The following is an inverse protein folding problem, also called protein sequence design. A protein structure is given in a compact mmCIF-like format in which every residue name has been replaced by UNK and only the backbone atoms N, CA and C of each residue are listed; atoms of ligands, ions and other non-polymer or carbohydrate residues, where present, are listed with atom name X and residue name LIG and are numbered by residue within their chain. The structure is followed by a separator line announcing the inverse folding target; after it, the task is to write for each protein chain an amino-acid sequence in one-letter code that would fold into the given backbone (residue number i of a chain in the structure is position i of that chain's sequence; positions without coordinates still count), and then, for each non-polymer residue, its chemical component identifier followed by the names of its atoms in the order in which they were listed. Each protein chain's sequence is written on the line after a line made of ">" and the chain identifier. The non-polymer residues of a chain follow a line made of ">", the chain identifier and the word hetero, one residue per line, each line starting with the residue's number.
data_IF_409244508700
#
_entry.id   IF_409244508700
#
_cell.length_a   1.000
_cell.length_b   1.000
_cell.length_c   1.000
_cell.angle_alpha   90.00
_cell.angle_beta   90.00
_cell.angle_gamma   90.00
#
_symmetry.space_group_name_H-M   'P 1'
#
loop_
_entity.id
_entity.type
_entity.pdbx_description
1 polymer ?
#
# COMPACT_ATOMS: atom_id res chain seq x y z
N UNK A 1 12.30 25.64 84.05
CA UNK A 1 13.27 25.72 82.81
C UNK A 1 12.15 25.01 81.40
N UNK A 2 11.91 25.63 80.45
CA UNK A 2 11.06 25.31 79.63
C UNK A 2 11.69 25.46 78.27
N UNK A 3 11.53 24.65 77.37
CA UNK A 3 12.01 24.27 76.28
C UNK A 3 10.92 23.98 75.15
N UNK A 4 10.58 25.02 74.41
CA UNK A 4 9.18 24.76 73.21
C UNK A 4 10.11 24.88 71.83
N UNK A 5 10.12 23.72 71.57
CA UNK A 5 10.61 23.45 70.15
C UNK A 5 9.29 23.71 69.02
N UNK A 6 9.58 24.67 68.51
CA UNK A 6 8.98 25.31 66.84
C UNK A 6 9.49 24.82 66.15
N UNK A 7 8.75 23.75 65.19
CA UNK A 7 9.48 23.34 63.21
C UNK A 7 7.71 22.80 63.02
N UNK A 8 7.71 23.31 61.60
CA UNK A 8 8.41 23.48 60.24
C UNK A 8 6.80 24.41 59.65
N UNK A 9 6.71 25.78 59.47
CA UNK A 9 5.75 25.76 58.40
C UNK A 9 6.12 25.42 56.70
N UNK A 10 7.62 25.17 56.55
CA UNK A 10 8.08 25.79 55.24
C UNK A 10 7.77 24.21 54.60
N UNK A 11 7.91 22.87 54.70
CA UNK A 11 7.42 21.91 54.19
C UNK A 11 6.48 21.78 53.26
N UNK A 12 5.06 22.30 53.55
CA UNK A 12 3.99 22.09 52.91
C UNK A 12 4.02 23.05 52.12
N UNK A 13 4.69 23.85 51.71
CA UNK A 13 4.38 24.88 50.22
C UNK A 13 5.23 24.14 49.25
N UNK A 14 6.47 23.52 49.62
CA UNK A 14 7.50 22.94 48.29
C UNK A 14 6.88 21.43 47.78
N UNK A 15 5.67 20.88 48.22
CA UNK A 15 5.01 19.92 47.67
C UNK A 15 3.70 20.16 47.10
N UNK A 16 3.50 21.31 47.13
CA UNK A 16 1.91 22.02 46.73
C UNK A 16 2.70 22.22 44.76
N UNK A 17 3.55 23.28 44.86
CA UNK A 17 4.50 23.61 43.73
C UNK A 17 5.02 22.25 42.75
N UNK A 18 4.94 21.25 43.09
CA UNK A 18 5.89 20.44 42.83
C UNK A 18 4.61 19.55 41.67
N UNK A 19 3.27 19.47 42.61
CA UNK A 19 2.10 18.87 41.91
C UNK A 19 1.62 19.89 40.83
N UNK A 20 1.62 20.95 41.02
CA UNK A 20 0.97 21.86 39.98
C UNK A 20 2.20 21.96 38.77
N UNK A 21 3.51 21.59 38.92
CA UNK A 21 3.83 21.25 38.07
C UNK A 21 4.11 19.97 36.98
N UNK A 22 3.85 19.06 37.69
CA UNK A 22 3.53 17.78 37.30
C UNK A 22 2.49 18.08 36.31
N UNK A 23 1.10 18.56 36.15
CA UNK A 23 -0.42 18.61 36.04
C UNK A 23 0.68 19.67 34.70
N UNK A 24 0.61 20.43 34.40
CA UNK A 24 1.05 21.47 33.98
C UNK A 24 2.15 20.47 32.48
N UNK A 25 3.11 20.02 32.81
CA UNK A 25 4.27 19.35 31.89
C UNK A 25 2.50 18.10 31.09
N UNK A 26 2.00 17.11 31.80
CA UNK A 26 0.86 16.55 31.34
C UNK A 26 -0.47 17.18 30.00
N UNK A 27 -0.59 18.10 30.51
CA UNK A 27 -1.16 18.99 29.52
C UNK A 27 -0.97 19.49 28.18
N UNK A 28 0.76 19.47 28.24
CA UNK A 28 0.89 20.08 27.15
C UNK A 28 1.61 19.15 26.03
N UNK A 29 1.42 17.76 26.46
CA UNK A 29 1.61 16.63 25.70
C UNK A 29 0.46 15.54 25.00
N UNK A 30 -0.50 16.57 25.05
CA UNK A 30 -1.38 15.94 23.70
C UNK A 30 -0.88 15.50 22.59
N UNK A 31 -1.03 14.35 21.99
CA UNK A 31 -0.51 14.19 20.69
C UNK A 31 -1.47 14.78 19.67
N UNK A 32 -0.68 15.20 19.17
CA UNK A 32 -1.76 16.66 17.48
C UNK A 32 -2.34 15.96 17.06
N UNK A 33 -4.34 15.63 16.99
CA UNK A 33 -4.50 14.88 16.27
C UNK A 33 -4.43 14.77 14.57
N UNK A 34 -4.11 13.91 13.87
CA UNK A 34 -3.71 14.14 12.87
C UNK A 34 -4.42 14.70 12.03
N UNK A 35 -3.62 16.00 11.24
CA UNK A 35 -4.20 17.09 10.67
C UNK A 35 -5.06 16.01 8.98
N UNK A 36 -6.55 15.93 9.08
CA UNK A 36 -7.15 15.79 8.36
C UNK A 36 -6.07 16.42 6.85
N UNK A 37 -5.78 15.78 5.62
CA UNK A 37 -5.15 16.61 4.42
C UNK A 37 -6.38 16.99 4.01
N UNK A 38 -6.80 18.20 3.73
CA UNK A 38 -7.57 18.85 2.84
C UNK A 38 -7.63 18.14 1.45
N UNK A 39 -8.72 17.91 0.93
CA UNK A 39 -9.07 17.41 -0.39
C UNK A 39 -8.48 17.97 -1.33
N UNK A 40 -7.90 17.99 -2.05
CA UNK A 40 -7.48 18.97 -3.39
C UNK A 40 -8.73 19.57 -4.00
N UNK A 41 -8.96 20.15 -4.37
CA UNK A 41 -10.31 20.63 -5.82
C UNK A 41 -10.49 19.81 -6.15
N UNK A 42 -11.55 19.41 -6.74
CA UNK A 42 -12.16 18.76 -8.13
C UNK A 42 -11.92 19.33 -9.38
N UNK A 43 -11.48 19.02 -10.42
CA UNK A 43 -11.33 19.19 -11.87
C UNK A 43 -11.35 18.27 -12.59
N UNK A 44 -12.04 17.46 -12.42
CA UNK A 44 -12.11 16.16 -13.22
C UNK A 44 -11.21 15.04 -13.39
N UNK A 45 -10.26 14.77 -11.88
CA UNK A 45 -9.18 13.94 -11.64
C UNK A 45 -8.15 14.24 -11.01
N UNK A 46 -7.41 13.38 -10.24
CA UNK A 46 -6.19 13.97 -9.59
C UNK A 46 -5.04 12.63 -10.04
N UNK A 47 -3.41 13.05 -10.08
CA UNK A 47 -2.69 12.78 -10.13
C UNK A 47 -1.61 12.55 -9.08
N UNK A 48 -0.66 11.68 -7.76
CA UNK A 48 0.14 11.82 -7.30
C UNK A 48 1.15 11.61 -7.51
N UNK A 49 1.09 10.64 -8.94
CA UNK A 49 2.46 10.88 -9.66
C UNK A 49 3.65 12.09 -9.94
N UNK A 50 5.26 11.85 -9.68
CA UNK A 50 5.79 13.51 -9.82
C UNK A 50 6.96 12.29 -10.25
N UNK A 51 8.07 13.06 -10.95
CA UNK A 51 9.48 12.42 -11.34
C UNK A 51 10.38 11.95 -9.62
N UNK A 52 11.12 11.34 -10.10
CA UNK A 52 11.66 10.66 -9.03
C UNK A 52 10.99 9.65 -7.94
N UNK A 53 9.78 9.44 -7.96
CA UNK A 53 8.81 8.36 -7.05
C UNK A 53 9.17 6.94 -7.41
N UNK A 54 9.16 7.07 -9.30
CA UNK A 54 9.32 5.55 -8.96
C UNK A 54 10.59 4.95 -9.02
N UNK A 55 10.98 3.80 -8.57
CA UNK A 55 11.97 2.50 -8.61
C UNK A 55 11.95 1.40 -9.07
N UNK A 56 12.60 1.01 -10.07
CA UNK A 56 12.06 -0.53 -10.45
C UNK A 56 12.40 -1.34 -9.12
N UNK A 57 11.91 -2.66 -9.06
CA UNK A 57 11.72 -3.88 -8.29
C UNK A 57 13.17 -4.65 -8.65
N UNK A 58 13.69 -4.57 -7.53
CA UNK A 58 15.20 -5.41 -7.33
C UNK A 58 15.37 -6.57 -7.95
N UNK A 59 14.77 -7.62 -8.02
CA UNK A 59 14.33 -8.83 -8.07
C UNK A 59 12.97 -8.94 -8.80
N UNK A 60 13.19 -10.32 -9.15
CA UNK A 60 11.89 -10.67 -9.71
C UNK A 60 10.63 -11.13 -8.94
N UNK A 61 11.00 -11.34 -7.55
CA UNK A 61 9.63 -11.24 -6.58
C UNK A 61 9.33 -10.21 -5.69
N UNK A 62 9.79 -9.01 -6.05
CA UNK A 62 10.21 -7.62 -5.19
C UNK A 62 9.03 -6.92 -5.75
N UNK A 63 8.07 -7.53 -6.60
CA UNK A 63 7.06 -6.24 -7.24
C UNK A 63 5.88 -5.55 -5.83
N UNK A 64 5.66 -6.38 -5.24
CA UNK A 64 4.74 -5.71 -4.18
C UNK A 64 5.79 -4.72 -2.95
N UNK A 65 7.27 -5.11 -2.79
CA UNK A 65 8.23 -4.11 -2.19
C UNK A 65 8.71 -2.82 -3.01
N UNK A 66 8.41 -2.93 -3.90
CA UNK A 66 9.11 -2.30 -4.62
C UNK A 66 7.99 -1.05 -5.05
N UNK A 67 6.24 -1.44 -4.82
CA UNK A 67 5.21 -0.90 -5.03
C UNK A 67 5.47 -0.03 -3.75
N UNK A 68 5.47 -0.61 -2.46
CA UNK A 68 5.30 0.25 -1.10
C UNK A 68 6.45 1.23 -1.20
N UNK A 69 7.53 1.18 -1.68
CA UNK A 69 8.77 1.83 -2.12
C UNK A 69 8.40 3.38 -2.94
N UNK A 70 7.41 2.80 -4.30
CA UNK A 70 6.69 4.14 -4.78
C UNK A 70 6.16 4.43 -4.24
N UNK A 71 4.78 4.26 -3.67
CA UNK A 71 3.80 4.61 -2.77
C UNK A 71 4.14 5.38 -1.93
N UNK A 72 5.35 5.31 -0.58
CA UNK A 72 5.97 6.38 -0.06
C UNK A 72 6.38 6.91 -0.66
N UNK A 73 7.45 6.87 -1.75
CA UNK A 73 7.74 8.18 -2.23
C UNK A 73 7.22 9.10 -2.31
N UNK A 74 6.17 8.98 -3.49
CA UNK A 74 4.93 9.78 -3.20
C UNK A 74 4.17 10.19 -1.91
N UNK A 75 4.09 9.59 -0.90
CA UNK A 75 3.85 10.18 0.48
C UNK A 75 3.98 10.92 0.78
N UNK A 76 5.41 10.07 1.36
CA UNK A 76 6.56 10.92 2.01
C UNK A 76 7.15 12.04 1.25
N UNK A 77 7.03 12.66 0.07
CA UNK A 77 7.53 13.32 -0.97
C UNK A 77 9.09 12.95 -0.81
N UNK A 78 9.62 11.58 -0.66
CA UNK A 78 11.08 10.99 -0.89
C UNK A 78 11.39 10.52 -2.35
N UNK A 79 12.52 10.33 -2.65
CA UNK A 79 13.16 9.83 -3.91
C UNK A 79 14.30 8.68 -3.62
N UNK A 80 13.36 7.91 -2.33
CA UNK A 80 14.48 6.24 -2.14
C UNK A 80 14.12 5.10 -3.54
N UNK A 81 15.32 4.67 -4.19
CA UNK A 81 15.29 3.62 -4.60
C UNK A 81 16.37 2.81 -4.15
N UNK A 82 16.65 2.58 -2.92
CA UNK A 82 17.53 1.46 -2.49
C UNK A 82 17.15 0.13 -2.31
N UNK A 83 18.46 -0.48 -2.45
CA UNK A 83 18.06 -1.93 -2.66
C UNK A 83 17.41 -2.20 -0.78
N UNK A 84 17.99 -1.96 -0.46
CA UNK A 84 17.86 -2.42 1.38
C UNK A 84 16.33 -1.99 2.08
N UNK A 85 15.83 -0.70 0.95
CA UNK A 85 14.35 -0.49 1.49
C UNK A 85 13.71 -1.79 1.14
N UNK A 86 13.52 -1.96 -0.24
CA UNK A 86 12.58 -3.14 -1.16
C UNK A 86 13.37 -4.45 0.09
N UNK A 87 14.36 -4.83 0.70
CA UNK A 87 14.25 -6.25 1.11
C UNK A 87 13.77 -6.07 2.42
N UNK A 88 14.00 -4.82 2.67
CA UNK A 88 12.80 -4.34 4.50
C UNK A 88 11.88 -5.01 3.98
N UNK A 89 11.21 -3.99 3.16
CA UNK A 89 9.89 -4.15 2.99
C UNK A 89 9.46 -5.68 2.40
N UNK A 90 9.96 -6.24 1.80
CA UNK A 90 9.75 -7.71 1.27
C UNK A 90 9.74 -8.96 2.34
N UNK A 91 10.66 -8.83 3.44
CA UNK A 91 11.00 -9.19 4.29
C UNK A 91 9.86 -9.40 5.85
N UNK A 92 9.65 -8.51 6.06
CA UNK A 92 8.09 -7.65 6.32
C UNK A 92 7.04 -8.43 5.76
N UNK A 93 6.99 -7.79 5.02
CA UNK A 93 5.10 -8.49 4.35
C UNK A 93 5.34 -9.96 4.05
N UNK A 94 6.64 -10.83 3.44
CA UNK A 94 6.47 -12.40 3.44
C UNK A 94 6.39 -12.56 5.31
N UNK A 95 6.86 -12.09 6.28
CA UNK A 95 6.57 -12.36 7.83
C UNK A 95 5.20 -12.45 8.45
N UNK A 96 4.30 -11.78 7.32
CA UNK A 96 2.92 -11.23 7.70
C UNK A 96 1.60 -11.98 6.62
N UNK A 97 2.55 -12.69 5.48
CA UNK A 97 1.58 -13.73 4.74
C UNK A 97 0.37 -14.50 5.36
N UNK A 98 -0.53 -13.89 4.74
CA UNK A 98 -1.83 -15.08 5.59
C UNK A 98 -2.03 -16.48 4.91
N UNK A 99 -1.07 -16.68 3.54
CA UNK A 99 -0.96 -18.51 3.36
C UNK A 99 0.69 -18.47 3.48
N UNK A 100 1.22 -20.02 3.79
CA UNK A 100 2.43 -20.52 3.56
C UNK A 100 3.03 -20.27 1.73
N UNK A 101 2.94 -19.54 1.30
CA UNK A 101 3.65 -19.80 -0.36
C UNK A 101 5.19 -19.83 0.22
N UNK A 102 5.90 -20.93 -1.43
CA UNK A 102 6.56 -20.62 -1.64
C UNK A 102 7.86 -19.56 -1.68
N UNK A 103 8.84 -19.06 -1.65
CA UNK A 103 9.61 -17.96 -2.02
C UNK A 103 9.69 -17.35 -2.74
N UNK A 104 9.77 -18.13 -4.03
CA UNK A 104 9.74 -17.72 -5.56
C UNK A 104 8.43 -17.00 -5.86
N UNK A 105 7.40 -17.17 -5.04
CA UNK A 105 6.21 -17.05 -5.52
C UNK A 105 5.86 -15.58 -4.70
N UNK A 106 6.92 -15.25 -3.96
CA UNK A 106 6.86 -13.25 -3.55
C UNK A 106 6.00 -13.08 -2.22
N UNK A 107 4.76 -12.58 -2.36
CA UNK A 107 4.17 -11.67 -0.44
C UNK A 107 2.86 -12.30 -1.61
N UNK A 108 2.21 -12.40 -0.57
CA UNK A 108 0.33 -12.79 -0.78
C UNK A 108 -0.43 -11.30 -0.39
N UNK A 109 -1.45 -11.55 -0.89
CA UNK A 109 -2.38 -9.53 -0.96
C UNK A 109 -2.62 -9.52 0.99
N UNK A 110 -2.33 -10.25 1.20
CA UNK A 110 -2.78 -9.71 2.98
C UNK A 110 -0.99 -9.89 3.56
N UNK A 111 -0.16 -10.08 2.97
CA UNK A 111 1.36 -9.47 3.20
C UNK A 111 1.89 -8.25 2.81
N UNK A 112 1.26 -7.63 1.35
CA UNK A 112 1.07 -7.03 0.48
C UNK A 112 0.24 -5.88 1.58
N UNK A 113 -0.51 -6.13 2.54
CA UNK A 113 -1.67 -5.11 2.22
C UNK A 113 -1.06 -4.57 4.38
N UNK A 114 -0.39 -5.46 4.78
CA UNK A 114 0.44 -5.52 6.20
C UNK A 114 1.43 -4.45 6.03
N UNK A 115 1.95 -5.09 5.19
CA UNK A 115 3.73 -3.89 4.90
C UNK A 115 3.10 -2.50 4.26
N UNK A 116 1.96 -2.13 3.59
CA UNK A 116 1.02 -0.91 3.39
C UNK A 116 0.81 -0.14 4.88
N UNK A 117 0.30 -0.93 5.58
CA UNK A 117 0.31 -0.31 6.76
C UNK A 117 1.06 0.14 7.57
N UNK A 118 1.82 -0.82 7.40
CA UNK A 118 3.11 -0.31 8.46
C UNK A 118 4.58 0.43 8.05
N UNK A 119 4.47 0.63 6.79
CA UNK A 119 4.94 1.33 5.97
C UNK A 119 4.75 2.66 5.68
N UNK A 120 3.66 2.93 5.34
CA UNK A 120 2.99 4.06 4.70
C UNK A 120 1.52 4.55 5.20
N UNK A 121 0.53 3.62 5.69
CA UNK A 121 -0.67 4.17 6.48
C UNK A 121 -1.49 3.50 6.82
N UNK A 122 -2.11 3.44 8.04
CA UNK A 122 -2.29 2.28 8.73
C UNK A 122 -3.75 2.07 8.33
N UNK A 123 -4.45 2.84 7.28
CA UNK A 123 -5.69 2.01 6.87
C UNK A 123 -5.60 1.26 5.96
N UNK A 124 -4.49 1.43 5.46
CA UNK A 124 -4.40 0.58 3.93
C UNK A 124 -5.21 -1.15 4.28
N UNK A 125 -6.14 -1.53 3.37
CA UNK A 125 -6.99 -2.69 3.74
C UNK A 125 -6.81 -3.58 2.53
N UNK A 126 -6.66 -4.61 2.37
CA UNK A 126 -6.85 -5.55 1.59
C UNK A 126 -8.21 -5.67 1.00
N UNK A 127 -8.99 -5.07 -0.09
CA UNK A 127 -10.36 -5.09 -0.69
C UNK A 127 -10.49 -6.41 -1.89
N UNK A 128 -11.40 -7.12 -1.86
CA UNK A 128 -11.36 -8.41 -2.87
C UNK A 128 -12.50 -7.87 -3.37
N UNK A 129 -12.70 -7.53 -4.55
CA UNK A 129 -13.71 -7.46 -5.80
C UNK A 129 -14.14 -8.45 -6.21
N UNK A 130 -15.98 -8.76 -6.50
CA UNK A 130 -16.68 -9.45 -7.34
C UNK A 130 -16.70 -8.88 -8.63
N UNK A 131 -16.85 -7.60 -9.23
CA UNK A 131 -16.34 -7.44 -10.14
C UNK A 131 -15.02 -6.47 -10.86
N UNK A 132 -14.73 -6.40 -12.04
CA UNK A 132 -13.09 -5.09 -12.15
C UNK A 132 -14.22 -4.03 -11.48
N UNK A 133 -15.13 -3.43 -12.41
CA UNK A 133 -15.86 -2.12 -12.17
C UNK A 133 -16.26 -2.07 -10.71
N UNK A 134 -16.74 -3.12 -9.70
CA UNK A 134 -16.65 -2.86 -8.10
C UNK A 134 -15.10 -2.05 -7.85
N UNK A 135 -14.05 -2.95 -7.91
CA UNK A 135 -12.96 -3.20 -7.93
C UNK A 135 -12.46 -1.66 -8.17
N UNK A 136 -12.68 -1.39 -9.66
CA UNK A 136 -11.91 0.00 -10.08
C UNK A 136 -12.32 0.99 -9.17
N UNK A 137 -14.04 1.08 -8.78
CA UNK A 137 -14.75 1.84 -8.57
C UNK A 137 -14.58 2.45 -7.19
N UNK A 138 -14.50 1.28 -6.23
CA UNK A 138 -13.72 1.26 -4.82
C UNK A 138 -12.15 1.96 -4.93
N UNK A 139 -11.66 1.44 -5.31
CA UNK A 139 -10.22 2.36 -5.91
C UNK A 139 -10.18 3.16 -5.82
N UNK A 140 -10.47 3.67 -6.92
CA UNK A 140 -10.42 5.76 -7.80
C UNK A 140 -11.52 6.24 -6.49
N UNK A 141 -12.39 5.67 -5.41
CA UNK A 141 -13.07 6.71 -4.37
C UNK A 141 -12.55 6.41 -2.88
N UNK A 142 -12.03 5.58 -3.04
CA UNK A 142 -10.47 5.46 -2.09
C UNK A 142 -9.53 6.32 -2.28
N UNK A 143 -8.78 6.42 -3.52
CA UNK A 143 -7.53 6.66 -3.79
C UNK A 143 -8.40 8.51 -3.95
N UNK A 144 -9.28 8.82 -3.86
CA UNK A 144 -10.11 10.24 -3.96
C UNK A 144 -10.10 10.52 -2.73
N UNK A 145 -10.96 10.01 -1.80
CA UNK A 145 -11.01 10.19 -0.03
C UNK A 145 -9.58 10.25 0.66
N UNK A 146 -8.71 9.86 0.06
CA UNK A 146 -7.29 9.54 1.59
C UNK A 146 -6.68 10.48 0.57
N UNK A 147 -6.32 10.94 -0.97
CA UNK A 147 -5.07 11.16 -1.61
C UNK A 147 -3.63 10.35 -1.62
N UNK A 148 -4.50 9.21 -1.60
CA UNK A 148 -3.26 8.18 -0.83
C UNK A 148 -3.40 6.82 -1.94
N UNK A 149 -2.39 6.28 -2.93
CA UNK A 149 -2.24 5.40 -4.21
C UNK A 149 -3.12 4.30 -3.18
N UNK A 150 -3.32 3.68 -4.90
CA UNK A 150 -3.79 2.24 -4.59
C UNK A 150 -3.31 0.90 -5.43
N UNK A 151 -3.01 0.16 -4.69
CA UNK A 151 -2.04 -1.24 -5.03
C UNK A 151 -3.19 -2.16 -5.61
N UNK A 152 -3.41 -2.37 -6.68
CA UNK A 152 -3.47 -3.54 -7.32
C UNK A 152 -2.78 -4.72 -8.05
N UNK A 153 -3.60 -6.14 -7.59
CA UNK A 153 -3.03 -7.20 -8.64
C UNK A 153 -3.23 -7.28 -9.63
N UNK A 154 -2.50 -7.39 -10.79
CA UNK A 154 -2.80 -7.78 -11.74
C UNK A 154 -2.17 -8.87 -12.31
N UNK A 155 -2.57 -9.58 -14.20
CA UNK A 155 -1.94 -10.94 -14.43
C UNK A 155 -1.98 -12.22 -13.23
N UNK A 156 -3.56 -12.36 -12.82
CA UNK A 156 -4.25 -12.90 -12.06
C UNK A 156 -3.60 -13.08 -10.98
N UNK A 157 -2.94 -12.12 -10.23
CA UNK A 157 -2.01 -11.82 -9.20
C UNK A 157 -0.72 -12.30 -9.06
N UNK A 158 -0.37 -12.74 -10.11
CA UNK A 158 1.76 -13.15 -10.11
C UNK A 158 2.13 -11.51 -10.53
N UNK A 159 1.72 -10.23 -10.28
CA UNK A 159 2.10 -9.01 -10.72
C UNK A 159 1.49 -7.97 -9.65
N UNK A 160 2.48 -7.10 -9.15
CA UNK A 160 1.65 -5.87 -8.56
C UNK A 160 2.02 -4.29 -9.50
N UNK A 161 1.00 -3.38 -9.18
CA UNK A 161 1.02 -2.27 -9.87
C UNK A 161 0.47 -1.75 -8.85
N UNK A 162 0.85 -0.02 -9.20
CA UNK A 162 0.02 1.14 -8.35
C UNK A 162 -0.77 1.89 -9.25
N UNK A 163 -1.82 1.99 -8.90
CA UNK A 163 -3.21 3.42 -8.82
C UNK A 163 -2.66 4.61 -8.57
N UNK A 164 -1.75 5.81 -8.96
CA UNK A 164 -1.87 6.67 -8.55
C UNK A 164 -2.18 8.03 -9.61
N UNK A 165 -3.23 7.64 -9.93
CA UNK A 165 -4.47 8.66 -10.46
C UNK A 165 -5.35 8.21 -11.32
N UNK A 166 -6.40 9.16 -11.62
CA UNK A 166 -7.36 8.98 -12.43
C UNK A 166 -8.34 10.07 -12.86
N UNK A 167 -9.07 9.56 -13.83
CA UNK A 167 -10.26 10.92 -13.92
C UNK A 167 -11.39 10.32 -14.20
N UNK A 168 -12.67 11.08 -14.51
CA UNK A 168 -13.67 10.63 -14.00
C UNK A 168 -14.82 11.71 -14.25
N UNK A 169 -16.21 11.07 -14.78
CA UNK A 169 -17.02 12.34 -15.09
C UNK A 169 -18.07 13.12 -13.69
N UNK A 170 -17.42 12.71 -12.63
CA UNK A 170 -17.75 13.62 -10.90
C UNK A 170 -17.08 13.11 -10.11
N UNK A 171 -17.04 13.85 -8.79
CA UNK A 171 -16.07 13.53 -7.73
C UNK A 171 -16.05 12.53 -7.21
N UNK A 172 -15.60 11.84 -7.41
CA UNK A 172 -16.10 10.27 -6.56
C UNK A 172 -16.12 10.38 -4.89
N UNK A 173 -15.36 11.68 -4.44
CA UNK A 173 -15.92 11.87 -2.68
C UNK A 173 -16.77 12.68 -2.68
N UNK A 174 -17.91 13.15 -3.63
CA UNK A 174 -19.37 13.77 -3.07
C UNK A 174 -20.19 12.84 -3.96
N UNK A 175 -20.03 12.04 -4.89
CA UNK A 175 -20.90 11.39 -5.43
C UNK A 175 -20.99 10.00 -5.74
N UNK A 176 -21.78 8.79 -5.55
CA UNK A 176 -21.40 7.62 -6.12
C UNK A 176 -21.70 7.66 -7.70
N UNK A 177 -22.33 8.29 -8.20
CA UNK A 177 -22.85 8.49 -9.57
C UNK A 177 -21.62 9.14 -10.38
N UNK A 178 -20.25 8.82 -10.50
CA UNK A 178 -19.75 8.97 -11.75
C UNK A 178 -19.39 7.88 -12.17
N UNK A 179 -18.27 8.00 -13.83
CA UNK A 179 -18.06 7.10 -14.83
C UNK A 179 -16.46 7.13 -14.22
N UNK A 180 -15.72 6.15 -14.24
CA UNK A 180 -14.15 6.39 -14.56
C UNK A 180 -14.19 6.50 -15.63
N UNK A 181 -13.24 7.34 -16.11
CA UNK A 181 -12.60 7.81 -17.60
C UNK A 181 -11.34 7.41 -17.93
N UNK A 182 -10.14 7.47 -17.01
CA UNK A 182 -9.15 6.52 -17.36
C UNK A 182 -8.44 6.74 -15.94
N UNK A 183 -7.04 5.83 -15.52
CA UNK A 183 -6.49 5.43 -14.79
C UNK A 183 -5.09 5.82 -15.33
N UNK A 184 -4.05 5.94 -14.11
CA UNK A 184 -2.62 6.31 -13.86
C UNK A 184 -1.68 5.52 -13.50
N UNK A 185 -0.93 4.49 -13.89
CA UNK A 185 -0.68 3.28 -13.43
C UNK A 185 0.94 3.39 -13.32
N UNK A 186 1.54 2.88 -12.38
CA UNK A 186 2.87 2.33 -12.53
C UNK A 186 2.59 0.69 -12.39
N UNK A 187 3.84 0.32 -12.82
CA UNK A 187 4.51 -0.91 -12.57
C UNK A 187 5.73 -0.90 -12.37
N UNK A 188 6.24 -1.98 -11.07
CA UNK A 188 7.68 -1.71 -10.78
C UNK A 188 8.93 -2.62 -11.73
N UNK A 189 8.73 -3.60 -12.39
CA UNK A 189 9.37 -4.25 -13.44
C UNK A 189 9.66 -3.23 -14.42
N UNK A 190 9.31 -1.54 -14.70
CA UNK A 190 9.70 -1.49 -15.74
C UNK A 190 11.44 -0.94 -15.79
N UNK A 191 12.06 -1.01 -16.84
CA UNK A 191 13.83 -0.97 -16.90
C UNK A 191 14.22 -2.01 -16.78
N UNK A 192 13.46 -2.91 -15.97
CA UNK A 192 14.28 -4.52 -15.69
C UNK A 192 13.77 -5.59 -16.85
N UNK A 193 12.56 -5.68 -17.37
CA UNK A 193 11.82 -6.42 -18.59
C UNK A 193 12.47 -5.95 -19.58
N UNK A 194 12.41 -7.17 -20.73
CA UNK A 194 12.24 -6.76 -21.95
C UNK A 194 11.50 -5.50 -22.35
N UNK A 195 12.36 -4.90 -23.23
CA UNK A 195 11.50 -3.76 -23.54
C UNK A 195 10.52 -3.84 -24.69
N UNK A 196 10.40 -5.18 -25.48
CA UNK A 196 10.09 -5.79 -26.62
C UNK A 196 8.50 -5.99 -26.44
N UNK A 197 8.56 -6.73 -25.23
CA UNK A 197 7.70 -7.05 -24.82
C UNK A 197 7.17 -7.51 -23.16
N UNK A 198 7.95 -6.57 -22.57
CA UNK A 198 7.37 -5.65 -21.07
C UNK A 198 6.26 -5.63 -20.88
N UNK A 199 6.03 -6.14 -19.89
CA UNK A 199 4.59 -6.11 -19.17
C UNK A 199 4.27 -5.00 -18.82
N UNK A 200 5.28 -4.30 -17.69
CA UNK A 200 5.02 -3.11 -17.34
C UNK A 200 5.13 -1.70 -18.53
N UNK A 201 3.94 -1.06 -18.21
CA UNK A 201 4.00 0.75 -19.28
C UNK A 201 5.52 1.49 -18.47
N UNK A 202 6.18 2.54 -19.27
CA UNK A 202 6.30 3.60 -18.55
C UNK A 202 5.70 4.40 -17.15
N UNK A 203 6.54 4.45 -15.95
CA UNK A 203 5.91 5.02 -15.13
C UNK A 203 4.95 6.40 -15.48
N UNK A 204 3.87 6.40 -14.89
CA UNK A 204 2.54 7.31 -15.17
C UNK A 204 1.91 6.94 -16.33
N UNK A 205 1.60 5.71 -17.00
CA UNK A 205 1.08 5.39 -18.13
C UNK A 205 -0.65 5.63 -17.64
N UNK A 206 -1.17 6.01 -18.86
CA UNK A 206 -2.82 6.48 -18.09
C UNK A 206 -3.41 5.40 -19.41
N UNK A 207 -4.56 4.98 -18.99
CA UNK A 207 -4.92 3.42 -19.60
C UNK A 207 -6.70 3.88 -18.83
N UNK A 208 -7.28 3.39 -20.16
CA UNK A 208 -8.84 3.56 -19.89
C UNK A 208 -8.82 2.32 -19.45
N UNK A 209 -10.23 2.26 -18.87
CA UNK A 209 -10.85 1.21 -18.15
C UNK A 209 -10.76 0.03 -19.18
N UNK A 210 -10.83 0.29 -20.40
CA UNK A 210 -11.12 -1.32 -21.10
C UNK A 210 -9.80 -1.51 -21.44
N UNK A 211 -8.41 -0.84 -21.75
CA UNK A 211 -6.71 -1.64 -21.41
C UNK A 211 -6.90 -1.85 -19.82
N UNK A 212 -7.38 -1.17 -19.32
CA UNK A 212 -7.08 -1.69 -17.74
C UNK A 212 -7.26 -3.10 -17.13
N UNK A 213 -8.58 -3.02 -18.09
CA UNK A 213 -9.22 -4.56 -17.88
C UNK A 213 -8.50 -5.70 -18.19
N UNK A 214 -7.74 -5.95 -19.29
CA UNK A 214 -6.34 -6.74 -19.51
C UNK A 214 -5.42 -7.12 -18.64
N UNK A 215 -5.64 -6.51 -18.03
CA UNK A 215 -4.51 -6.37 -16.98
C UNK A 215 -4.37 -6.81 -15.36
N UNK A 216 -5.89 -5.94 -14.91
CA UNK A 216 -6.03 -6.25 -13.64
C UNK A 216 -7.80 -7.28 -13.62
N UNK A 217 -7.25 -8.35 -13.56
CA UNK A 217 -7.87 -9.63 -13.77
C UNK A 217 -8.23 -10.44 -12.75
N UNK A 218 -9.22 -11.30 -12.39
CA UNK A 218 -9.48 -11.90 -11.13
C UNK A 218 -8.56 -12.50 -10.68
N UNK A 219 -8.17 -12.67 -9.65
CA UNK A 219 -6.75 -13.57 -8.77
C UNK A 219 -7.11 -15.29 -8.71
N UNK A 220 -6.26 -15.59 -9.25
CA UNK A 220 -5.74 -17.06 -8.72
C UNK A 220 -4.22 -17.78 -8.86
N UNK A 221 -4.60 -18.36 -7.55
CA UNK A 221 -3.80 -19.20 -7.24
C UNK A 221 -3.47 -20.68 -7.56
N UNK A 222 -2.99 -21.26 -8.03
CA UNK A 222 -3.13 -22.69 -8.31
C UNK A 222 -2.87 -23.71 -7.02
N UNK A 223 -1.60 -23.54 -6.06
CA UNK A 223 -0.74 -24.21 -5.17
C UNK A 223 -2.12 -24.32 -4.05
N UNK A 224 -2.76 -23.14 -3.80
CA UNK A 224 -3.65 -22.87 -2.51
C UNK A 224 -4.82 -22.07 -2.54
N UNK A 225 -5.70 -22.47 -2.41
CA UNK A 225 -6.90 -22.18 -2.50
C UNK A 225 -6.75 -20.90 -1.23
N UNK A 226 -6.79 -19.42 -1.84
CA UNK A 226 -6.87 -18.49 -0.95
C UNK A 226 -8.83 -17.87 -1.01
N UNK A 227 -8.39 -17.16 -0.07
CA UNK A 227 -10.05 -16.41 0.05
C UNK A 227 -10.51 -15.51 -0.27
N UNK A 228 -9.19 -14.68 -1.57
CA UNK A 228 -9.95 -13.75 -2.96
C UNK A 228 -9.49 -14.23 -3.91
N UNK A 229 -10.07 -15.62 -4.26
CA UNK A 229 -9.89 -16.39 -5.38
C UNK A 229 -11.00 -16.05 -5.81
N UNK A 230 -11.00 -15.77 -7.20
CA UNK A 230 -11.62 -15.24 -8.28
C UNK A 230 -11.98 -13.83 -8.31
N UNK A 231 -11.30 -12.83 -7.11
CA UNK A 231 -11.57 -11.82 -7.27
C UNK A 231 -10.84 -10.72 -7.91
N UNK A 232 -11.23 -9.70 -7.61
CA UNK A 232 -10.11 -8.42 -8.49
C UNK A 232 -9.68 -7.85 -7.04
N UNK A 233 -8.41 -8.33 -6.89
CA UNK A 233 -7.67 -7.82 -5.54
C UNK A 233 -7.00 -6.68 -5.42
N UNK A 234 -7.12 -5.67 -4.40
CA UNK A 234 -6.34 -4.23 -4.12
C UNK A 234 -6.05 -4.53 -2.78
N UNK A 235 -5.30 -2.98 -2.47
CA UNK A 235 -4.65 -3.28 -1.08
C UNK A 235 -5.47 -1.32 -1.18
N UNK A 236 -6.69 -1.13 -0.50
CA UNK A 236 -6.95 0.74 -0.58
C UNK A 236 -6.76 1.26 0.56
N UNK A 237 -5.98 2.29 0.84
CA UNK A 237 -6.18 3.28 2.14
C UNK A 237 -7.94 3.38 2.24
N UNK A 238 -8.26 3.07 3.18
CA UNK A 238 -9.91 3.07 3.32
C UNK A 238 -10.12 4.61 4.28
N UNK A 239 -11.28 5.14 4.02
CA UNK A 239 -11.06 6.46 4.83
C UNK A 239 -11.11 6.30 6.25
N UNK A 240 -10.91 7.06 6.99
CA UNK A 240 -11.38 6.94 8.70
C UNK A 240 -13.06 7.08 8.50
N UNK A 241 -13.33 6.43 9.28
CA UNK A 241 -14.84 6.56 9.98
C UNK A 241 -14.67 7.51 10.27
N UNK A 242 -15.76 8.88 10.16
CA UNK A 242 -15.83 10.28 10.50
C UNK A 242 -16.09 9.66 12.53
N UNK A 243 -15.19 10.37 13.19
CA UNK A 243 -15.68 10.29 14.94
C UNK A 243 -16.21 11.40 14.82
N UNK A 244 -17.96 11.09 15.44
CA UNK A 244 -18.67 11.72 15.68
C UNK A 244 -17.96 12.86 17.04
N UNK A 245 -18.36 14.02 16.67
CA UNK A 245 -18.00 15.30 17.37
C UNK A 245 -17.90 14.82 18.48
N UNK A 246 -17.22 13.75 19.77
CA UNK A 246 -16.82 14.22 20.93
C UNK A 246 -18.07 15.16 21.86
N UNK A 247 -19.26 14.67 21.82
CA UNK A 247 -20.44 15.42 22.90
C UNK A 247 -19.71 15.98 23.90
N UNK A 248 -19.52 17.54 23.74
CA UNK A 248 -19.06 18.03 24.92
C UNK A 248 -19.75 17.67 26.06
N UNK A 249 -19.56 16.65 27.29
CA UNK A 249 -19.49 16.27 28.33
C UNK A 249 -19.95 17.66 28.76
N UNK A 250 -20.78 18.15 29.01
CA UNK A 250 -21.71 19.14 29.85
C UNK A 250 -21.36 18.75 31.35
N UNK A 251 -20.17 19.40 31.91
CA UNK A 251 -19.39 19.45 33.30
C UNK A 251 -20.79 19.68 33.89
N UNK A 252 -21.83 18.64 34.24
CA UNK A 252 -22.38 18.92 35.10
C UNK A 252 -21.40 18.94 36.80
N UNK A 253 -21.24 20.27 37.20
CA UNK A 253 -20.81 20.66 38.33
C UNK A 253 -21.67 19.87 39.71
N UNK A 254 -21.65 18.60 39.75
CA UNK A 254 -22.48 18.18 41.12
C UNK A 254 -21.41 19.15 42.22
N UNK A 255 -21.78 19.12 43.81
CA UNK A 255 -20.94 19.71 44.65
C UNK A 255 -20.56 18.80 45.55
N UNK A 256 -19.31 18.98 45.80
CA UNK A 256 -18.54 18.11 46.72
C UNK A 256 -19.25 17.78 48.22
N UNK A 257 -19.45 16.43 48.18
CA UNK A 257 -20.15 16.32 49.09
C UNK A 257 -18.74 15.42 49.91
N UNK A 258 -18.18 15.41 51.07
CA UNK A 258 -16.84 14.50 51.61
C UNK A 258 -17.95 13.53 52.26
N UNK A 259 -17.43 13.05 52.55
CA UNK A 259 -17.15 11.66 53.90
C UNK A 259 -16.18 10.04 53.43
N UNK A 260 -15.19 10.79 53.80
CA UNK A 260 -14.33 9.62 54.78
C UNK A 260 -14.87 8.28 55.31
N UNK A 261 -14.18 7.03 54.50
CA UNK A 261 -13.46 6.26 55.07
C UNK A 261 -11.99 5.46 54.68
N UNK A 262 -11.24 5.67 55.24
CA UNK A 262 -9.82 5.09 55.47
C UNK A 262 -10.38 3.48 55.52
N UNK A 263 -9.88 2.52 54.82
CA UNK A 263 -9.43 0.93 55.43
C UNK A 263 -8.35 0.68 54.24
N UNK A 264 -7.19 0.49 54.92
CA UNK A 264 -5.98 -0.35 54.78
C UNK A 264 -6.14 -1.73 54.59
N UNK A 265 -5.43 -2.05 53.76
CA UNK A 265 -4.60 -3.50 53.88
C UNK A 265 -4.38 -3.87 52.45
N UNK A 266 -2.66 -3.94 51.85
CA UNK A 266 -1.88 -4.40 51.83
C UNK A 266 -1.62 -5.99 50.81
N UNK A 267 -1.47 -5.84 49.72
CA UNK A 267 -0.45 -6.87 49.32
C UNK A 267 0.57 -6.55 48.38
N UNK A 268 2.32 -6.64 48.68
CA UNK A 268 3.35 -6.30 47.79
C UNK A 268 3.40 -7.68 46.60
N UNK A 269 3.89 -7.32 45.67
CA UNK A 269 4.00 -8.27 44.29
C UNK A 269 4.97 -8.83 44.53
N UNK A 270 4.76 -10.58 43.88
CA UNK A 270 5.66 -11.18 44.12
C UNK A 270 7.24 -11.00 42.28
N UNK A 271 7.85 -10.55 42.59
CA UNK A 271 9.66 -11.15 42.44
C UNK A 271 9.45 -11.70 41.33
N UNK A 272 10.30 -11.43 40.09
CA UNK A 272 10.41 -11.73 38.99
C UNK A 272 12.10 -13.08 39.35
N UNK A 273 11.32 -14.07 38.75
CA UNK A 273 12.55 -15.18 38.04
C UNK A 273 13.25 -14.69 36.63
N UNK A 274 14.53 -13.99 37.04
CA UNK A 274 15.71 -14.44 35.91
C UNK A 274 15.90 -15.43 35.62
N UNK A 275 16.36 -16.32 34.32
CA UNK A 275 16.79 -16.88 34.32
C UNK A 275 18.46 -17.25 33.74
N UNK A 276 19.56 -17.88 34.00
CA UNK A 276 21.04 -17.28 33.71
C UNK A 276 21.49 -17.06 32.02
N UNK A 277 22.52 -16.23 31.98
CA UNK A 277 23.00 -15.64 30.65
C UNK A 277 24.00 -16.78 30.76
N UNK A 278 24.24 -17.80 30.00
CA UNK A 278 25.18 -18.52 29.44
C UNK A 278 26.51 -17.93 28.13
N UNK A 279 27.06 -17.63 29.02
CA UNK A 279 28.53 -16.71 27.67
C UNK A 279 29.44 -17.65 27.49
N UNK A 280 29.25 -17.72 26.11
CA UNK A 280 30.80 -18.57 25.63
C UNK A 280 30.98 -18.02 24.15
N UNK A 281 32.17 -17.00 24.20
CA UNK A 281 33.36 -17.64 24.30
C UNK A 281 34.68 -17.74 23.11
N UNK A 282 34.59 -17.02 22.11
CA UNK A 282 35.60 -16.61 21.45
C UNK A 282 35.57 -16.66 19.79
N UNK A 283 36.10 -15.54 19.35
CA UNK A 283 36.48 -15.47 18.25
C UNK A 283 38.44 -15.59 18.12
N UNK A 284 39.00 -15.31 17.39
CA UNK A 284 38.45 -15.18 15.27
C UNK A 284 39.81 -16.54 14.71
N UNK A 285 38.64 -16.76 13.64
CA UNK A 285 40.01 -17.34 12.26
C UNK A 285 40.21 -16.35 11.31
N UNK A 286 41.09 -15.87 11.34
CA UNK A 286 41.44 -15.70 10.35
C UNK A 286 41.71 -16.42 8.66
N UNK A 287 41.42 -16.06 7.88
CA UNK A 287 42.44 -16.93 6.25
C UNK A 287 42.00 -15.60 5.08
N UNK A 288 43.63 -15.25 5.15
CA UNK A 288 43.66 -14.39 4.19
C UNK A 288 43.61 -14.89 2.69
N UNK A 289 43.18 -14.05 1.70
CA UNK A 289 43.77 -14.03 0.35
C UNK A 289 44.43 -14.65 -0.64
N UNK A 290 43.77 -15.24 -1.80
CA UNK A 290 44.78 -15.61 -3.22
C UNK A 290 43.16 -15.51 -3.83
N UNK A 291 43.18 -14.89 -5.41
CA UNK A 291 44.15 -14.64 -5.70
C UNK A 291 44.75 -15.36 -6.89
N UNK A 292 43.23 -15.13 -8.34
CA UNK A 292 44.19 -15.33 -9.32
C UNK A 292 43.15 -15.41 -10.36
N UNK A 293 43.46 -14.23 -11.54
CA UNK A 293 42.80 -14.62 -12.47
C UNK A 293 42.47 -16.02 -13.04
N UNK A 294 41.44 -16.07 -14.26
CA UNK A 294 41.03 -16.64 -15.68
C UNK A 294 40.73 -16.94 -15.96
N UNK A 295 40.00 -16.87 -17.55
CA UNK A 295 39.49 -17.38 -18.40
C UNK A 295 37.85 -17.04 -18.61
N UNK A 296 37.60 -16.07 -19.49
CA UNK A 296 36.12 -16.37 -19.72
C UNK A 296 36.39 -17.02 -21.34
N UNK A 297 35.54 -18.07 -21.70
CA UNK A 297 35.17 -18.50 -23.19
C UNK A 297 33.32 -18.58 -22.76
N UNK A 298 32.70 -17.54 -23.86
CA UNK A 298 32.51 -18.36 -25.06
C UNK A 298 30.95 -18.74 -25.21
N UNK A 299 30.40 -17.93 -26.30
CA UNK A 299 29.10 -17.96 -26.33
C UNK A 299 28.83 -19.06 -26.61
N UNK A 300 27.82 -20.02 -26.40
CA UNK A 300 27.24 -20.80 -27.30
C UNK A 300 25.55 -20.65 -26.68
N UNK A 301 24.96 -20.77 -27.94
CA UNK A 301 23.00 -20.52 -28.10
C UNK A 301 22.24 -21.57 -27.71
N UNK A 302 20.76 -21.29 -27.53
CA UNK A 302 20.04 -22.42 -26.81
C UNK A 302 19.77 -23.66 -27.32
N UNK A 303 19.97 -24.29 -26.68
CA UNK A 303 19.21 -26.00 -26.65
C UNK A 303 17.29 -25.97 -26.43
N UNK A 304 16.69 -26.13 -27.65
CA UNK A 304 15.98 -26.31 -27.84
C UNK A 304 14.96 -27.23 -26.23
N UNK A 305 13.70 -26.74 -25.72
CA UNK A 305 13.01 -27.43 -25.16
C UNK A 305 11.39 -27.10 -25.58
N UNK A 306 10.69 -27.31 -26.72
CA UNK A 306 9.60 -27.79 -27.09
C UNK A 306 8.52 -28.57 -26.10
N UNK A 307 7.37 -27.51 -25.91
CA UNK A 307 6.61 -28.02 -25.55
C UNK A 307 5.42 -27.17 -24.64
N UNK A 308 4.33 -26.82 -25.24
CA UNK A 308 3.21 -26.79 -24.75
C UNK A 308 2.89 -25.60 -23.89
N UNK A 309 2.61 -24.57 -24.97
CA UNK A 309 1.47 -23.63 -24.41
C UNK A 309 0.98 -22.42 -25.76
N UNK A 310 0.71 -22.97 -27.13
CA UNK A 310 0.58 -22.18 -28.38
C UNK A 310 -1.25 -21.93 -28.17
N UNK A 311 -1.50 -21.03 -27.52
CA UNK A 311 -3.26 -20.88 -27.85
C UNK A 311 -3.43 -19.48 -27.24
N UNK A 312 -3.27 -18.32 -27.33
CA UNK A 312 -3.79 -17.24 -26.34
C UNK A 312 -3.52 -15.94 -27.09
N UNK A 313 -2.98 -15.85 -27.70
CA UNK A 313 -2.74 -14.14 -28.66
C UNK A 313 -2.86 -14.31 -30.30
N UNK A 314 -3.92 -15.00 -31.05
CA UNK A 314 -4.57 -14.53 -32.19
C UNK A 314 -5.02 -13.93 -32.68
N UNK A 315 -6.10 -13.16 -31.60
CA UNK A 315 -7.45 -12.71 -31.14
C UNK A 315 -7.29 -11.03 -31.71
N UNK A 316 -6.06 -9.88 -32.05
CA UNK A 316 -6.32 -9.32 -31.82
C UNK A 316 -5.28 -8.30 -32.90
N UNK A 317 -4.93 -8.94 -33.91
CA UNK A 317 -4.15 -8.49 -34.99
C UNK A 317 -5.25 -8.67 -36.38
N UNK A 318 -6.20 -9.04 -36.78
CA UNK A 318 -6.95 -9.23 -37.66
C UNK A 318 -8.51 -8.92 -37.69
N UNK A 319 -8.79 -7.86 -37.39
CA UNK A 319 -9.74 -6.76 -37.61
C UNK A 319 -9.52 -5.21 -38.59
N UNK A 320 -8.52 -5.22 -39.07
CA UNK A 320 -8.42 -3.58 -39.42
C UNK A 320 -8.21 -4.05 -41.08
N UNK A 321 -8.35 -4.98 -41.88
CA UNK A 321 -8.28 -5.55 -43.37
C UNK A 321 -9.47 -5.78 -44.04
N UNK A 322 -10.55 -5.93 -43.51
CA UNK A 322 -12.00 -5.72 -44.37
C UNK A 322 -12.95 -4.48 -43.71
N UNK A 323 -12.58 -3.68 -44.49
CA UNK A 323 -13.54 -2.28 -44.56
C UNK A 323 -13.18 -1.41 -45.68
N UNK A 324 -12.65 -1.75 -46.99
CA UNK A 324 -12.14 -1.17 -47.74
C UNK A 324 -12.78 -1.52 -49.45
N UNK A 325 -13.40 -2.88 -49.39
CA UNK A 325 -13.65 -3.26 -50.86
C UNK A 325 -15.56 -3.79 -50.64
N UNK A 326 -16.20 -3.33 -50.47
CA UNK A 326 -17.78 -3.72 -50.52
C UNK A 326 -18.55 -2.10 -50.64
N UNK A 327 -17.85 -1.16 -51.34
CA UNK A 327 -18.80 -0.49 -51.49
C UNK A 327 -18.98 0.43 -53.11
N UNK A 328 -18.98 -0.42 -53.85
CA UNK A 328 -18.90 0.23 -55.42
C UNK A 328 -19.98 -0.92 -55.93
N UNK A 329 -21.11 -0.65 -56.68
CA UNK A 329 -21.64 -1.36 -57.60
C UNK A 329 -23.39 -2.04 -57.07
N UNK A 330 -23.99 -1.07 -56.42
CA UNK A 330 -25.29 -1.13 -56.83
C UNK A 330 -26.36 -0.12 -56.64
N UNK A 331 -26.04 1.24 -57.65
CA UNK A 331 -27.27 2.22 -57.81
C UNK A 331 -26.87 2.40 -59.31
N UNK A 332 -27.45 1.78 -60.25
CA UNK A 332 -27.20 2.38 -62.00
C UNK A 332 -28.35 1.52 -62.58
N UNK A 333 -29.70 1.56 -62.30
CA UNK A 333 -30.36 1.37 -63.64
C UNK A 333 -31.91 2.45 -62.94
N UNK A 334 -32.21 2.65 -64.32
CA UNK A 334 -33.72 3.18 -64.52
C UNK A 334 -34.79 4.02 -63.58
N UNK A 335 -34.50 4.95 -64.58
CA UNK A 335 -35.68 5.93 -65.09
C UNK A 335 -35.27 7.14 -66.58
N UNK A 336 -35.82 6.75 -67.57
CA UNK A 336 -35.92 7.86 -68.55
C UNK A 336 -36.04 7.16 -69.81
N UNK A 337 -37.42 6.87 -70.31
CA UNK A 337 -37.45 7.05 -71.92
C UNK A 337 -38.36 8.20 -72.00
N UNK A 338 -37.93 9.32 -72.58
CA UNK A 338 -39.10 9.87 -73.50
C UNK A 338 -39.54 9.70 -74.72
N UNK A 339 -40.81 9.65 -75.26
CA UNK A 339 -41.81 9.62 -76.34
C UNK A 339 -42.69 8.72 -76.09
#
# INVERSE_FOLDING_TARGET
>A
MAGSSRHRPIARLALAASLASLLAVALASSPAAPTAVALSRWTGGIDLYRPGVFTTQKTWLWCTAADVQIIRNIVDHQTDHTTAGQRRYFDYMRAHDRYRIPLKDGVDPAGWAAGLRHYVDARYALVASHSFDSGLRSAVTNLRMTNLPVAITVMHGNHGWVLTGFTATADPAVTGRFTVTSVRVVGPLWGLQSRSYGYDMRPDTKLTPSQLRGFFTPWHYTSVPMAWENRWVSVQPIPAKPTPPATAATKLTAPLVAAASAEALSSAPPEASVPPSVAHGGPPGDMTVGGAADHVPGAEGPTESTATTTRFFLGLALVVVIAATAGLGLFARRTRRSG
#
